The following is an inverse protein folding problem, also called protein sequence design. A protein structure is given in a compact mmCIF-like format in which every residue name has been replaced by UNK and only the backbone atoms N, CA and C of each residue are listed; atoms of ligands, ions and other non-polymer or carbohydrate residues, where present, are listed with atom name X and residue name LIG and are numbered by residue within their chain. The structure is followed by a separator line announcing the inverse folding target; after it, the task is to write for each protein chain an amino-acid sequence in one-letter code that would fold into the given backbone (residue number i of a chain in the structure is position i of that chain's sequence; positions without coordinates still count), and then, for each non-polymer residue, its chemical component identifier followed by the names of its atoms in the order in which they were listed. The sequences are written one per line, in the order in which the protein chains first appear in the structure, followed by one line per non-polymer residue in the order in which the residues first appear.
data_IF_798266053907
#
_entry.id   IF_798266053907
#
_cell.length_a   1.000
_cell.length_b   1.000
_cell.length_c   1.000
_cell.angle_alpha   90.00
_cell.angle_beta   90.00
_cell.angle_gamma   90.00
#
_symmetry.space_group_name_H-M   'P 1'
#
loop_
_entity.id
_entity.type
_entity.pdbx_description
1 polymer ?
#
# COMPACT_ATOMS: atom_id res chain seq x y z
N UNK A 1 -66.18 13.60 -27.24
CA UNK A 1 -64.52 13.00 -27.43
C UNK A 1 -64.70 11.81 -27.11
N UNK A 2 -65.94 10.84 -27.92
CA UNK A 2 -66.18 9.73 -28.27
C UNK A 2 -66.09 9.89 -29.52
N UNK A 3 -66.17 10.82 -30.23
CA UNK A 3 -66.35 11.11 -31.94
C UNK A 3 -64.51 10.64 -32.55
N UNK A 4 -63.63 10.44 -32.47
CA UNK A 4 -62.88 10.06 -32.82
C UNK A 4 -62.09 9.08 -32.46
N UNK A 5 -62.17 8.01 -34.11
CA UNK A 5 -61.33 6.77 -33.66
C UNK A 5 -60.24 6.91 -33.76
N UNK A 6 -59.43 7.26 -34.19
CA UNK A 6 -58.08 7.49 -34.43
C UNK A 6 -57.68 7.60 -33.21
N UNK A 7 -58.10 8.71 -32.36
CA UNK A 7 -57.10 8.75 -30.51
C UNK A 7 -57.69 7.54 -29.87
N UNK A 8 -58.76 7.36 -29.59
CA UNK A 8 -59.24 5.49 -28.94
C UNK A 8 -58.45 4.46 -29.80
N UNK A 9 -57.80 4.54 -30.94
CA UNK A 9 -56.93 3.54 -31.35
C UNK A 9 -55.82 3.75 -31.26
N UNK A 10 -54.95 5.08 -31.36
CA UNK A 10 -53.99 5.71 -31.11
C UNK A 10 -53.94 5.03 -29.11
N UNK A 11 -54.68 5.49 -28.33
CA UNK A 11 -54.60 5.23 -26.91
C UNK A 11 -54.65 3.78 -26.73
N UNK A 12 -55.24 3.19 -26.88
CA UNK A 12 -55.65 1.70 -26.82
C UNK A 12 -54.12 0.86 -27.32
N UNK A 13 -53.60 1.57 -28.36
CA UNK A 13 -52.04 0.91 -28.84
C UNK A 13 -51.26 1.16 -27.85
N UNK A 14 -51.16 2.44 -27.55
CA UNK A 14 -49.96 3.12 -26.05
C UNK A 14 -50.61 1.73 -24.85
N UNK A 15 -51.44 1.65 -24.25
CA UNK A 15 -51.70 0.77 -23.67
C UNK A 15 -51.48 -0.87 -23.73
N UNK A 16 -51.99 -1.09 -24.87
CA UNK A 16 -51.26 -2.45 -25.17
C UNK A 16 -49.88 -2.88 -25.52
N UNK A 17 -49.22 -1.47 -26.23
CA UNK A 17 -47.42 -1.58 -26.10
C UNK A 17 -47.32 -1.43 -24.60
N UNK A 18 -47.63 -0.55 -23.85
CA UNK A 18 -47.05 -1.06 -22.24
C UNK A 18 -47.46 -2.03 -21.38
N UNK A 19 -48.48 -2.85 -21.63
CA UNK A 19 -49.05 -3.66 -21.37
C UNK A 19 -47.58 -4.96 -21.48
N UNK A 20 -47.64 -5.15 -22.83
CA UNK A 20 -46.58 -5.76 -23.58
C UNK A 20 -45.24 -5.64 -22.81
N UNK A 21 -44.69 -4.79 -22.68
CA UNK A 21 -43.53 -4.44 -21.95
C UNK A 21 -43.57 -4.31 -20.72
N UNK A 22 -44.67 -4.30 -19.70
CA UNK A 22 -44.54 -4.68 -18.28
C UNK A 22 -44.74 -6.00 -18.42
N UNK A 23 -45.60 -7.01 -19.73
CA UNK A 23 -45.13 -8.49 -19.69
C UNK A 23 -43.97 -8.98 -19.62
N UNK A 24 -43.18 -8.65 -20.72
CA UNK A 24 -41.61 -8.81 -20.74
C UNK A 24 -41.01 -8.50 -19.60
N UNK A 25 -41.06 -7.57 -18.79
CA UNK A 25 -40.26 -7.12 -17.95
C UNK A 25 -40.86 -7.77 -16.42
N UNK A 26 -41.76 -8.08 -16.76
CA UNK A 26 -42.23 -9.30 -15.88
C UNK A 26 -42.12 -11.27 -15.85
N UNK A 27 -42.07 -11.30 -16.77
CA UNK A 27 -41.20 -12.58 -17.52
C UNK A 27 -39.82 -12.30 -16.98
N UNK A 28 -39.24 -11.73 -17.21
CA UNK A 28 -37.38 -11.29 -17.66
C UNK A 28 -37.42 -11.67 -15.64
N UNK A 29 -37.98 -10.73 -15.26
CA UNK A 29 -37.62 -10.29 -13.47
C UNK A 29 -38.28 -11.72 -12.82
N UNK A 30 -39.39 -13.09 -13.21
CA UNK A 30 -39.47 -14.10 -12.90
C UNK A 30 -38.58 -15.40 -13.11
N UNK A 31 -38.05 -15.22 -14.67
CA UNK A 31 -37.10 -15.65 -15.19
C UNK A 31 -35.50 -15.18 -14.32
N UNK A 32 -34.92 -14.46 -14.17
CA UNK A 32 -33.94 -14.18 -13.03
C UNK A 32 -34.08 -14.72 -11.83
N UNK A 33 -34.78 -15.23 -11.41
CA UNK A 33 -35.71 -15.28 -9.99
C UNK A 33 -35.42 -17.27 -9.74
N UNK A 34 -35.22 -17.83 -10.87
CA UNK A 34 -35.34 -19.47 -11.24
C UNK A 34 -34.43 -19.69 -10.17
N UNK A 35 -34.46 -20.83 -9.61
CA UNK A 35 -33.58 -21.99 -8.94
C UNK A 35 -32.00 -22.43 -9.79
N UNK A 36 -32.57 -22.19 -11.07
CA UNK A 36 -31.80 -22.48 -12.32
C UNK A 36 -29.87 -21.72 -12.03
N UNK A 37 -30.40 -20.97 -11.54
CA UNK A 37 -29.36 -19.60 -11.42
C UNK A 37 -28.62 -19.59 -10.25
N UNK A 38 -29.07 -20.67 -9.51
CA UNK A 38 -28.31 -20.41 -8.01
C UNK A 38 -26.68 -20.52 -8.17
N UNK A 39 -26.33 -20.08 -7.34
CA UNK A 39 -24.61 -20.25 -7.45
C UNK A 39 -24.37 -21.71 -6.98
N UNK A 40 -23.63 -21.85 -7.79
CA UNK A 40 -23.24 -23.75 -7.23
C UNK A 40 -21.52 -23.38 -6.85
N UNK A 41 -21.13 -22.92 -6.72
CA UNK A 41 -19.73 -22.85 -6.18
C UNK A 41 -19.19 -21.15 -6.45
N UNK A 42 -18.17 -21.06 -5.20
CA UNK A 42 -17.50 -20.06 -5.05
C UNK A 42 -15.67 -20.37 -4.57
N UNK A 43 -15.13 -20.28 -5.85
CA UNK A 43 -13.50 -20.27 -5.79
C UNK A 43 -12.81 -19.14 -5.87
N UNK A 44 -11.92 -19.13 -4.42
CA UNK A 44 -11.15 -18.38 -4.18
C UNK A 44 -9.85 -18.35 -4.60
N UNK A 45 -9.28 -18.14 -5.17
CA UNK A 45 -7.86 -17.78 -5.51
C UNK A 45 -6.79 -16.57 -5.14
N UNK A 46 -5.54 -17.24 -4.95
CA UNK A 46 -4.33 -15.92 -4.51
C UNK A 46 -3.73 -16.96 -3.87
N UNK A 47 -2.41 -16.56 -3.14
CA UNK A 47 -1.90 -16.67 -1.84
C UNK A 47 -2.05 -15.97 -0.91
N UNK A 48 -2.96 -16.97 -0.57
CA UNK A 48 -3.95 -16.53 1.35
C UNK A 48 -2.85 -16.75 2.48
N UNK A 49 -1.99 -15.86 2.91
CA UNK A 49 -1.23 -16.00 4.14
C UNK A 49 -1.91 -15.43 5.63
N UNK A 50 -2.38 -14.68 5.28
CA UNK A 50 -3.13 -13.99 5.76
C UNK A 50 -4.56 -13.87 6.25
N UNK A 51 -5.34 -13.66 5.42
CA UNK A 51 -6.41 -13.86 5.29
C UNK A 51 -7.12 -15.07 5.87
N UNK A 52 -7.99 -15.22 6.39
CA UNK A 52 -8.56 -16.18 7.24
C UNK A 52 -9.95 -16.65 6.08
N UNK A 53 -10.01 -17.93 6.21
CA UNK A 53 -11.11 -18.58 5.48
C UNK A 53 -12.67 -18.31 6.25
N UNK A 54 -12.69 -17.99 7.46
CA UNK A 54 -13.46 -17.65 8.21
C UNK A 54 -13.80 -15.79 7.62
N UNK A 55 -13.24 -14.65 7.74
CA UNK A 55 -13.22 -14.01 7.04
C UNK A 55 -13.63 -13.69 5.66
N UNK A 56 -13.33 -14.77 5.19
CA UNK A 56 -13.67 -15.15 3.26
C UNK A 56 -15.34 -15.54 3.65
N UNK A 57 -15.62 -16.40 3.94
CA UNK A 57 -17.31 -16.90 4.50
C UNK A 57 -18.12 -16.02 4.91
N UNK A 58 -17.55 -15.17 5.45
CA UNK A 58 -18.16 -13.96 6.63
C UNK A 58 -18.81 -12.59 5.03
N UNK A 59 -17.89 -12.57 4.59
CA UNK A 59 -17.90 -11.82 3.39
C UNK A 59 -18.75 -11.98 2.51
N UNK A 60 -18.31 -13.55 2.36
CA UNK A 60 -19.27 -14.16 1.36
C UNK A 60 -20.75 -14.45 1.88
N UNK A 61 -21.15 -14.97 2.81
CA UNK A 61 -22.33 -14.77 3.49
C UNK A 61 -23.14 -13.05 3.07
N UNK A 62 -22.37 -12.40 3.64
CA UNK A 62 -22.76 -10.69 4.07
C UNK A 62 -23.48 -10.53 2.16
N UNK A 63 -22.29 -10.27 1.31
CA UNK A 63 -22.34 -10.04 -0.07
C UNK A 63 -22.79 -10.47 -1.23
N UNK A 64 -22.45 -11.92 -1.13
CA UNK A 64 -23.22 -12.66 -2.19
C UNK A 64 -24.27 -13.31 -2.28
N UNK A 65 -25.50 -12.21 -1.89
CA UNK A 65 -26.85 -12.41 -1.85
C UNK A 65 -27.36 -12.32 -3.67
N UNK A 66 -28.46 -13.14 -3.57
CA UNK A 66 -29.14 -13.40 -5.02
C UNK A 66 -28.52 -14.32 -5.70
N UNK A 67 -28.65 -14.34 -6.74
CA UNK A 67 -28.53 -15.64 -7.77
C UNK A 67 -27.11 -15.26 -8.89
N UNK A 68 -26.47 -16.23 -9.53
CA UNK A 68 -25.65 -15.70 -10.65
C UNK A 68 -26.40 -14.83 -11.57
N UNK A 69 -26.83 -14.27 -11.75
CA UNK A 69 -27.47 -13.14 -12.50
C UNK A 69 -27.49 -11.71 -12.28
N UNK A 70 -27.93 -11.44 -10.51
CA UNK A 70 -28.20 -10.87 -9.69
C UNK A 70 -27.68 -10.37 -8.73
N UNK A 71 -26.59 -11.23 -8.56
CA UNK A 71 -25.00 -11.07 -7.60
C UNK A 71 -24.31 -9.54 -8.13
N UNK A 72 -24.43 -8.80 -7.11
CA UNK A 72 -23.36 -7.52 -7.00
C UNK A 72 -21.82 -8.01 -7.00
N UNK A 73 -21.13 -7.85 -8.28
CA UNK A 73 -19.72 -8.17 -7.75
C UNK A 73 -18.93 -6.91 -7.70
N UNK A 74 -19.73 -6.07 -7.69
CA UNK A 74 -18.68 -4.50 -7.52
C UNK A 74 -18.89 -4.64 -5.75
N UNK A 75 -20.11 -4.32 -5.14
CA UNK A 75 -20.07 -4.39 -3.58
C UNK A 75 -19.36 -5.73 -2.87
N UNK A 76 -19.17 -6.79 -3.99
CA UNK A 76 -18.50 -8.07 -3.38
C UNK A 76 -17.18 -7.75 -3.44
N UNK A 77 -16.55 -7.29 -4.25
CA UNK A 77 -15.20 -7.19 -4.36
C UNK A 77 -14.84 -6.02 -3.31
N UNK A 78 -15.61 -4.85 -3.37
CA UNK A 78 -15.32 -3.38 -2.46
C UNK A 78 -15.19 -4.09 -1.18
N UNK A 79 -16.52 -5.17 -0.64
CA UNK A 79 -16.11 -5.82 0.87
C UNK A 79 -14.96 -6.65 1.01
N UNK A 80 -14.61 -7.01 0.16
CA UNK A 80 -13.35 -8.18 0.10
C UNK A 80 -12.13 -7.28 0.66
N UNK A 81 -12.11 -6.16 -0.19
CA UNK A 81 -11.25 -5.11 -0.18
C UNK A 81 -10.75 -4.25 1.30
N UNK A 82 -11.97 -4.42 1.99
CA UNK A 82 -11.93 -4.05 3.47
C UNK A 82 -11.31 -4.46 4.31
N UNK A 83 -11.08 -5.91 3.82
CA UNK A 83 -9.99 -7.25 5.04
C UNK A 83 -8.90 -6.54 4.98
N UNK A 84 -8.33 -6.55 6.05
CA UNK A 84 -6.89 -5.79 6.83
C UNK A 84 -5.49 -6.29 5.43
N UNK A 85 -5.53 -6.90 5.27
CA UNK A 85 -4.59 -7.86 4.52
C UNK A 85 -5.21 -7.83 2.95
N UNK A 86 -6.17 -7.41 2.74
CA UNK A 86 -6.61 -7.89 0.94
C UNK A 86 -6.39 -6.42 0.57
N UNK A 87 -5.16 -6.18 -0.27
CA UNK A 87 -5.15 -5.22 -1.35
C UNK A 87 -5.75 -5.10 -2.24
N UNK A 88 -6.24 -6.18 -2.99
CA UNK A 88 -7.13 -6.25 -4.18
C UNK A 88 -7.83 -7.16 -3.95
N UNK A 89 -9.11 -7.20 -4.51
CA UNK A 89 -10.22 -8.25 -4.67
C UNK A 89 -10.74 -8.47 -6.12
N UNK A 90 -10.75 -9.48 -7.17
CA UNK A 90 -10.98 -9.12 -8.34
C UNK A 90 -12.54 -10.34 -8.52
N UNK A 91 -13.52 -9.97 -8.50
CA UNK A 91 -14.84 -10.83 -8.37
C UNK A 91 -15.60 -10.88 -9.79
N UNK A 92 -15.37 -12.07 -10.63
CA UNK A 92 -15.50 -12.28 -11.73
C UNK A 92 -17.08 -13.74 -11.58
N UNK A 93 -17.55 -13.62 -13.13
CA UNK A 93 -18.54 -15.00 -12.91
C UNK A 93 -17.42 -15.57 -14.47
N UNK A 94 -17.70 -17.25 -13.32
CA UNK A 94 -17.37 -18.32 -14.41
C UNK A 94 -18.53 -19.32 -14.76
N UNK A 95 -18.44 -19.05 -16.18
CA UNK A 95 -19.58 -20.02 -16.18
C UNK A 95 -19.22 -21.94 -16.47
N UNK A 96 -20.08 -22.45 -15.97
CA UNK A 96 -21.59 -22.73 -15.52
C UNK A 96 -21.96 -21.84 -14.12
N UNK A 97 -21.82 -21.06 -13.59
CA UNK A 97 -23.64 -20.55 -12.21
C UNK A 97 -21.86 -20.48 -11.10
N UNK A 98 -20.59 -19.96 -11.39
CA UNK A 98 -19.55 -20.47 -10.62
C UNK A 98 -19.22 -18.39 -10.28
N UNK A 99 -18.60 -18.52 -9.30
CA UNK A 99 -17.55 -16.85 -9.10
C UNK A 99 -16.47 -17.42 -8.69
N UNK A 100 -15.18 -16.71 -9.08
CA UNK A 100 -13.99 -16.63 -8.88
C UNK A 100 -13.82 -15.38 -8.40
N UNK A 101 -13.51 -15.30 -6.75
CA UNK A 101 -12.94 -14.48 -6.20
C UNK A 101 -11.07 -14.51 -6.02
N UNK A 102 -10.48 -13.56 -7.03
CA UNK A 102 -8.93 -13.69 -7.08
C UNK A 102 -9.03 -12.26 -6.29
N UNK A 103 -7.87 -12.66 -5.04
CA UNK A 103 -7.86 -12.34 -3.66
C UNK A 103 -6.12 -11.61 -4.13
N UNK A 104 -5.63 -10.41 -4.11
CA UNK A 104 -4.44 -10.11 -3.67
C UNK A 104 -4.02 -9.70 -2.09
N UNK A 105 -2.52 -10.47 -1.44
CA UNK A 105 -2.74 -10.11 -0.33
C UNK A 105 -1.89 -8.73 -0.45
N UNK A 106 -1.67 -7.48 0.75
CA UNK A 106 -0.20 -6.95 1.28
C UNK A 106 0.88 -7.89 1.48
N UNK A 107 2.04 -7.50 0.87
CA UNK A 107 3.53 -7.95 1.13
C UNK A 107 4.12 -6.90 2.31
N UNK A 108 3.73 -6.98 3.51
CA UNK A 108 4.90 -5.77 4.50
C UNK A 108 6.10 -5.95 4.00
N UNK A 109 6.26 -4.79 3.91
CA UNK A 109 8.02 -4.16 3.09
C UNK A 109 8.39 -3.81 4.98
N UNK A 110 7.89 -2.20 5.66
CA UNK A 110 8.04 -1.71 6.25
C UNK A 110 7.16 -1.65 7.18
N UNK A 111 7.45 -1.14 8.49
CA UNK A 111 6.09 -0.90 9.88
C UNK A 111 6.20 0.81 9.27
N UNK A 112 4.77 1.91 9.41
CA UNK A 112 4.77 2.80 9.18
C UNK A 112 4.46 3.38 10.41
N UNK A 113 5.51 4.14 11.01
CA UNK A 113 5.69 4.67 12.35
C UNK A 113 5.25 3.20 13.66
N UNK A 114 4.24 3.33 14.48
CA UNK A 114 4.25 2.36 15.42
C UNK A 114 2.77 2.13 14.95
N UNK A 115 2.00 2.07 14.60
CA UNK A 115 0.31 1.87 14.23
C UNK A 115 0.41 0.69 13.10
N UNK A 116 1.05 1.01 12.18
CA UNK A 116 0.69 0.80 10.68
C UNK A 116 1.86 0.10 9.86
N UNK A 117 1.29 -0.52 8.75
CA UNK A 117 2.38 -1.42 7.51
C UNK A 117 2.72 -0.44 6.42
N UNK A 118 3.63 -0.88 5.65
CA UNK A 118 3.65 -0.38 3.92
C UNK A 118 3.89 -1.71 3.35
N UNK A 119 3.56 -1.88 2.77
CA UNK A 119 3.56 -2.72 1.34
C UNK A 119 4.67 -2.39 0.45
N UNK A 120 4.90 -3.69 -0.18
CA UNK A 120 5.92 -2.94 -1.02
C UNK A 120 5.72 -2.36 -2.06
N UNK A 121 4.53 -2.26 -2.59
CA UNK A 121 3.66 -1.13 -3.32
C UNK A 121 4.10 0.56 -3.09
N UNK A 122 4.28 0.63 -1.75
CA UNK A 122 4.47 1.52 -0.88
C UNK A 122 3.02 2.53 -0.04
N UNK A 123 1.79 1.64 -0.12
CA UNK A 123 0.52 1.95 0.18
C UNK A 123 0.15 1.23 2.06
N UNK A 124 0.13 2.43 2.78
CA UNK A 124 0.00 2.34 4.23
C UNK A 124 -1.34 1.15 4.18
N UNK A 125 -1.44 0.65 5.30
CA UNK A 125 -2.69 -0.37 5.61
C UNK A 125 -2.41 -0.77 7.20
N UNK A 126 -3.69 -1.13 7.51
CA UNK A 126 -3.71 -2.20 9.07
C UNK A 126 -2.69 -2.87 9.16
N UNK A 127 -2.81 -3.73 10.71
CA UNK A 127 -2.40 -5.05 10.86
C UNK A 127 -1.14 -5.04 11.32
N UNK A 128 -0.58 -6.71 12.00
CA UNK A 128 0.62 -6.61 12.71
C UNK A 128 1.23 -7.93 12.02
N UNK A 129 2.24 -7.53 11.99
CA UNK A 129 3.58 -8.56 11.46
C UNK A 129 4.19 -9.21 12.39
N UNK A 130 4.85 -10.06 12.69
CA UNK A 130 5.65 -10.70 13.70
C UNK A 130 6.98 -10.31 12.73
N UNK A 131 8.23 -10.18 13.24
CA UNK A 131 9.05 -10.20 12.65
C UNK A 131 9.91 -8.68 12.97
N UNK A 132 11.35 -8.64 12.59
CA UNK A 132 11.95 -7.25 12.24
C UNK A 132 11.52 -6.44 10.95
N UNK A 133 11.10 -5.87 10.89
CA UNK A 133 10.84 -5.01 9.61
C UNK A 133 11.61 -3.19 9.76
N UNK A 134 11.90 -2.84 8.56
CA UNK A 134 12.22 -1.77 9.13
C UNK A 134 10.96 -0.53 9.28
N UNK A 135 11.63 0.52 9.84
CA UNK A 135 10.85 1.78 10.54
C UNK A 135 10.95 2.91 8.99
N UNK A 136 9.70 3.54 8.71
CA UNK A 136 9.32 4.53 7.81
C UNK A 136 8.53 5.63 8.75
N UNK A 137 9.20 6.50 8.34
CA UNK A 137 8.51 7.67 9.46
C UNK A 137 8.79 8.74 8.43
N UNK A 138 7.86 9.48 8.39
CA UNK A 138 7.05 10.49 7.82
C UNK A 138 6.13 10.87 7.62
N UNK A 139 6.15 12.75 6.72
CA UNK A 139 4.31 13.24 6.67
C UNK A 139 3.21 12.05 5.91
N UNK A 140 1.81 12.42 6.25
CA UNK A 140 1.48 11.35 5.28
C UNK A 140 1.18 11.69 4.06
N UNK A 141 0.92 10.30 3.17
CA UNK A 141 1.40 10.77 1.70
C UNK A 141 2.68 10.36 1.10
N UNK A 142 3.92 10.49 2.18
CA UNK A 142 5.07 10.24 1.63
C UNK A 142 5.55 8.52 1.80
N UNK A 143 4.73 7.52 2.55
CA UNK A 143 4.92 6.31 2.39
C UNK A 143 5.51 5.84 0.75
N UNK A 144 4.96 5.99 -0.17
CA UNK A 144 5.62 5.26 -1.86
C UNK A 144 6.73 6.11 -1.88
N UNK A 145 7.43 7.46 -2.10
CA UNK A 145 8.64 7.98 -1.86
C UNK A 145 9.17 7.32 -1.62
N UNK A 146 9.12 6.94 0.24
CA UNK A 146 9.89 6.35 1.06
C UNK A 146 10.43 4.92 0.40
N UNK A 147 9.29 4.32 0.04
CA UNK A 147 9.25 2.70 -0.01
C UNK A 147 10.81 2.90 -1.72
N UNK A 148 10.43 3.90 -2.59
CA UNK A 148 11.40 3.78 -3.69
C UNK A 148 12.55 4.27 -3.33
N UNK A 149 12.55 5.40 -2.45
CA UNK A 149 13.86 5.91 -2.17
C UNK A 149 14.58 4.44 -0.95
N UNK A 150 13.86 3.70 -0.45
CA UNK A 150 14.14 2.83 0.68
C UNK A 150 15.05 1.43 -0.35
N UNK A 151 14.19 1.34 -1.52
CA UNK A 151 15.34 -0.11 -2.23
C UNK A 151 16.42 0.90 -2.31
N UNK A 152 16.60 1.99 -3.09
CA UNK A 152 17.78 2.71 -3.47
C UNK A 152 19.01 2.24 -2.13
N UNK A 153 18.47 2.62 -0.86
CA UNK A 153 19.53 2.85 0.04
C UNK A 153 19.98 1.54 0.11
N UNK A 154 18.75 0.41 0.49
CA UNK A 154 19.01 -0.96 0.29
C UNK A 154 20.30 -1.29 -0.25
N UNK A 155 20.04 -0.87 -1.97
CA UNK A 155 20.86 -1.85 -2.44
C UNK A 155 22.53 -1.05 -2.78
N UNK A 156 22.35 0.77 -2.28
CA UNK A 156 23.54 0.96 -2.37
C UNK A 156 24.01 0.93 -0.58
N UNK A 157 23.60 0.59 -0.01
CA UNK A 157 24.04 0.07 1.25
C UNK A 157 25.05 -0.90 1.08
N UNK A 158 24.50 -2.25 0.85
CA UNK A 158 25.48 -3.49 0.29
C UNK A 158 26.58 -3.61 0.04
N UNK A 159 26.96 -2.05 -1.06
CA UNK A 159 28.39 -2.77 -1.22
C UNK A 159 29.41 -2.23 0.15
N UNK A 160 29.08 -1.91 1.08
CA UNK A 160 29.64 -1.72 2.89
C UNK A 160 28.79 -2.67 3.77
N UNK A 161 28.18 -4.08 3.40
CA UNK A 161 27.42 -4.68 3.93
C UNK A 161 26.60 -4.11 5.47
N UNK A 162 25.90 -2.97 4.99
CA UNK A 162 25.57 -2.00 6.26
C UNK A 162 23.25 -2.48 5.34
N UNK A 163 22.96 -2.53 6.82
CA UNK A 163 21.20 -2.19 6.00
C UNK A 163 20.51 -1.10 6.89
N UNK A 164 19.45 -0.20 5.95
CA UNK A 164 18.72 0.39 6.70
C UNK A 164 17.67 -0.19 7.20
N UNK A 165 17.56 0.21 8.74
CA UNK A 165 16.76 -0.38 9.31
C UNK A 165 15.72 0.56 9.73
N UNK A 166 16.06 2.12 9.68
CA UNK A 166 14.73 3.00 9.68
C UNK A 166 15.17 3.75 8.51
N UNK A 167 14.41 4.72 7.78
CA UNK A 167 14.21 5.52 7.17
C UNK A 167 13.26 6.79 7.56
N UNK A 168 13.90 8.37 7.74
CA UNK A 168 12.92 8.93 8.06
C UNK A 168 13.04 10.22 7.15
N UNK A 169 11.72 10.97 7.04
CA UNK A 169 11.23 11.82 6.31
C UNK A 169 11.01 13.23 7.27
N UNK A 170 11.94 14.42 7.22
CA UNK A 170 10.76 15.02 7.99
C UNK A 170 9.99 16.11 7.10
N UNK A 171 8.98 16.99 7.45
CA UNK A 171 8.08 18.17 7.30
C UNK A 171 8.56 18.83 5.77
N UNK A 172 10.08 18.94 5.90
CA UNK A 172 10.48 19.85 4.66
C UNK A 172 11.68 18.71 4.69
N UNK A 173 11.27 17.87 3.95
CA UNK A 173 11.59 16.86 2.99
C UNK A 173 13.29 16.34 3.48
N UNK A 174 13.50 16.85 4.84
CA UNK A 174 14.85 16.44 4.78
C UNK A 174 14.62 14.33 5.69
N UNK A 175 16.06 14.16 4.93
CA UNK A 175 16.05 12.08 4.83
C UNK A 175 17.04 11.82 5.77
N UNK A 176 17.31 11.19 6.92
CA UNK A 176 17.71 10.59 7.67
C UNK A 176 17.37 8.91 7.61
N UNK A 177 18.56 8.44 7.98
CA UNK A 177 18.56 7.04 7.17
C UNK A 177 19.20 6.66 8.70
N UNK A 178 18.71 5.33 9.26
CA UNK A 178 19.65 4.69 10.79
C UNK A 178 19.49 3.41 10.20
N UNK A 179 21.27 2.54 10.31
CA UNK A 179 21.48 1.83 9.95
C UNK A 179 21.25 0.42 10.78
N UNK A 180 21.39 -0.56 10.57
CA UNK A 180 21.76 -2.08 11.55
C UNK A 180 22.80 -2.01 12.32
N UNK A 181 24.08 -1.42 12.64
CA UNK A 181 24.85 -1.10 12.77
C UNK A 181 24.47 0.32 14.39
N UNK A 182 23.30 0.37 13.97
CA UNK A 182 22.99 1.45 15.07
C UNK A 182 23.82 3.15 14.33
N UNK A 183 24.69 3.07 13.43
CA UNK A 183 24.87 4.66 12.54
C UNK A 183 24.07 5.10 12.19
N UNK A 184 23.33 6.50 12.26
CA UNK A 184 22.40 7.45 11.84
C UNK A 184 23.22 8.33 10.75
N UNK A 185 22.61 8.38 9.39
CA UNK A 185 23.37 9.21 8.51
C UNK A 185 22.04 10.08 7.98
N UNK A 186 22.58 11.61 8.47
CA UNK A 186 21.78 12.65 8.08
C UNK A 186 22.07 13.14 6.21
N UNK A 187 21.03 13.06 5.54
CA UNK A 187 21.01 12.98 4.37
C UNK A 187 20.65 14.57 3.70
N UNK A 188 19.68 15.40 4.65
CA UNK A 188 19.43 16.15 4.05
C UNK A 188 18.16 16.08 3.09
N UNK A 189 17.99 16.95 2.01
CA UNK A 189 16.49 16.93 1.48
C UNK A 189 17.10 17.21 -0.37
N UNK A 190 18.40 17.65 -0.65
CA UNK A 190 18.77 18.28 -1.67
C UNK A 190 19.98 16.60 -1.87
N UNK A 191 19.83 16.47 -3.36
CA UNK A 191 21.21 15.08 -3.90
C UNK A 191 21.56 13.78 -2.95
N UNK A 192 20.16 13.73 -2.11
CA UNK A 192 20.17 12.55 -1.24
C UNK A 192 20.91 11.14 -1.99
N UNK A 193 20.77 10.74 -3.30
CA UNK A 193 21.68 9.61 -3.52
C UNK A 193 23.06 9.73 -3.85
N UNK A 194 23.69 10.89 -4.50
CA UNK A 194 24.81 11.58 -4.53
C UNK A 194 25.92 11.56 -3.61
N UNK A 195 24.56 12.16 -2.17
CA UNK A 195 25.50 12.15 -1.23
C UNK A 195 25.85 10.67 -0.47
N UNK A 196 24.92 9.71 -0.39
CA UNK A 196 24.63 8.40 0.10
C UNK A 196 26.42 7.58 -0.69
N UNK A 197 26.35 7.44 -2.16
CA UNK A 197 27.12 7.34 -2.98
C UNK A 197 28.73 7.67 -2.78
N UNK A 198 28.55 8.76 -2.33
CA UNK A 198 29.68 9.80 -2.19
C UNK A 198 30.37 8.66 -0.30
N UNK A 199 29.72 8.57 0.71
CA UNK A 199 29.61 8.34 1.80
C UNK A 199 30.44 6.74 1.09
N UNK A 200 29.19 5.77 0.78
CA UNK A 200 29.87 4.42 0.34
C UNK A 200 31.24 4.19 0.02
N UNK A 201 31.47 5.05 -1.52
CA UNK A 201 32.78 5.23 -1.99
C UNK A 201 33.46 5.84 -0.87
N UNK A 202 33.73 6.18 -0.01
CA UNK A 202 35.09 6.69 0.89
C UNK A 202 34.80 5.79 2.27
N UNK A 203 33.43 5.16 2.56
CA UNK A 203 33.69 4.51 3.88
C UNK A 203 34.47 3.33 4.34
N UNK A 204 35.16 2.17 3.88
CA UNK A 204 36.15 1.90 4.30
C UNK A 204 37.73 2.46 3.99
N UNK A 205 37.85 3.88 3.61
CA UNK A 205 38.76 4.91 3.75
C UNK A 205 38.80 5.35 5.45
N UNK A 206 37.44 5.90 5.81
CA UNK A 206 37.30 6.54 6.53
C UNK A 206 36.44 5.83 7.70
N UNK A 207 34.98 6.16 8.16
CA UNK A 207 33.68 5.62 9.35
C UNK A 207 34.17 4.20 9.49
N UNK A 208 34.79 3.37 8.18
CA UNK A 208 35.31 1.83 8.48
C UNK A 208 36.25 1.29 9.33
N UNK A 209 37.22 2.60 9.25
CA UNK A 209 38.42 2.23 10.06
C UNK A 209 38.17 3.14 11.30
N UNK A 210 37.69 3.88 11.33
CA UNK A 210 37.80 4.73 13.19
C UNK A 210 36.63 3.69 14.39
N UNK A 211 36.11 2.26 13.32
CA UNK A 211 35.56 1.20 14.23
C UNK A 211 33.83 1.89 15.12
N UNK A 212 33.52 0.72 16.08
CA UNK A 212 32.71 1.12 16.67
C UNK A 212 32.06 2.19 17.49
N UNK A 213 32.80 3.01 17.30
CA UNK A 213 32.83 4.90 18.22
C UNK A 213 31.83 5.63 17.39
N UNK A 214 31.54 5.41 16.30
CA UNK A 214 30.38 6.55 15.54
C UNK A 214 29.15 6.35 15.32
N UNK A 215 28.23 6.99 15.55
CA UNK A 215 26.89 6.96 15.35
C UNK A 215 26.20 7.53 14.85
N UNK A 216 26.80 8.77 14.65
CA UNK A 216 26.01 9.83 13.44
C UNK A 216 26.74 10.42 12.60
N UNK A 217 26.87 10.41 11.12
CA UNK A 217 27.67 11.34 10.10
C UNK A 217 26.21 12.31 9.40
N UNK A 218 27.04 12.95 9.74
CA UNK A 218 26.00 14.39 8.73
C UNK A 218 26.86 14.64 6.71
N UNK A 219 26.26 14.34 5.88
CA UNK A 219 26.10 13.99 4.66
C UNK A 219 25.95 15.47 3.64
N UNK A 220 25.10 16.20 4.56
CA UNK A 220 24.79 17.68 3.93
C UNK A 220 25.90 18.79 3.32
N UNK A 221 27.27 18.29 4.08
CA UNK A 221 28.28 18.94 3.10
C UNK A 221 28.45 18.86 1.59
N UNK A 222 28.65 20.10 0.81
CA UNK A 222 29.03 19.56 -0.43
C UNK A 222 30.46 18.83 -0.61
N UNK A 223 31.37 19.44 -0.05
CA UNK A 223 32.99 18.31 -0.06
C UNK A 223 33.38 17.44 0.98
N UNK A 224 32.64 17.01 1.36
CA UNK A 224 32.59 16.26 2.58
C UNK A 224 31.62 15.34 3.53
N UNK A 225 31.68 14.85 5.04
CA UNK A 225 30.55 14.83 5.86
C UNK A 225 31.78 15.00 7.41
N UNK A 226 30.69 15.49 8.62
CA UNK A 226 30.60 15.32 9.50
C UNK A 226 30.76 14.07 10.33
N UNK A 227 31.50 13.75 11.09
CA UNK A 227 31.57 12.11 12.08
C UNK A 227 31.34 13.30 13.22
N UNK A 228 30.22 12.31 14.53
CA UNK A 228 29.92 12.91 15.70
C UNK A 228 30.55 11.33 16.39
N UNK A 229 31.24 11.57 17.30
CA UNK A 229 32.21 9.95 18.06
C UNK A 229 31.57 10.42 19.56
N UNK A 230 30.66 10.23 20.40
CA UNK A 230 30.27 10.15 21.68
C UNK A 230 31.67 9.68 22.49
N UNK A 231 32.04 10.75 23.30
CA UNK A 231 33.46 11.10 23.87
C UNK A 231 34.09 11.78 23.72
N UNK A 232 34.53 12.17 22.89
CA UNK A 232 35.69 13.31 22.38
C UNK A 232 35.11 14.66 22.44
N UNK A 233 35.15 15.44 23.39
CA UNK A 233 35.00 16.60 24.05
C UNK A 233 36.08 17.20 23.18
N UNK A 234 35.42 18.20 22.06
CA UNK A 234 36.12 18.66 21.30
C UNK A 234 37.25 19.68 22.29
N UNK A 235 38.61 19.85 22.22
CA UNK A 235 39.50 20.41 22.99
C UNK A 235 39.35 21.68 22.95
N UNK A 236 38.85 22.62 23.95
CA UNK A 236 38.80 23.88 23.54
C UNK A 236 39.65 24.83 23.01
N UNK A 237 39.24 25.36 21.58
CA UNK A 237 40.59 26.01 20.67
C UNK A 237 41.26 26.82 21.69
N UNK A 238 43.07 26.98 21.65
CA UNK A 238 43.83 27.56 22.24
C UNK A 238 43.53 29.17 21.94
N UNK A 239 43.33 29.54 23.47
CA UNK A 239 42.70 31.52 23.79
C UNK A 239 43.79 31.73 22.69
N UNK A 240 43.96 32.60 21.70
CA UNK A 240 44.85 33.44 20.84
C UNK A 240 44.59 34.74 22.05
N UNK A 241 46.09 34.12 22.65
CA UNK A 241 46.86 35.43 23.39
C UNK A 241 46.78 36.94 22.54
N UNK A 242 45.80 37.67 23.58
CA UNK A 242 46.09 39.18 22.63
C UNK A 242 46.92 39.47 23.19
N UNK A 243 48.09 40.02 22.71
CA UNK A 243 49.12 40.40 22.72
C UNK A 243 48.93 41.57 23.05
N UNK A 244 49.70 42.31 23.85
CA UNK A 244 49.60 43.79 24.49
C UNK A 244 50.26 44.70 23.28
#
# INVERSE_FOLDING_TARGET
MWDRPNMLNAAANALFGLAVVLALYMAWALATRLPVFELSEVTVTGGLAHVTREEIEDVVQRELRGNFLTVDLAAAGIAFQQLTWVRRANVRRQWPMRLEIAIEEHVALARWGNAALVNTHGEVFGGKQAGKLPVFIGPEGTAREITIQYRYFTRSLEAIGAAPVQVRVSPRRAWQLKLDSGLTLELGREQVEARLARFVGAYDRTVGRLGRGINHVDLRYANGFAVRMPGLRPEPAPKRGRGA
#
